data_IF_622589758577
#
_entry.id   IF_622589758577
#
_cell.length_a   1.000
_cell.length_b   1.000
_cell.length_c   1.000
_cell.angle_alpha   90.00
_cell.angle_beta   90.00
_cell.angle_gamma   90.00
#
_symmetry.space_group_name_H-M   'P 1'
#
loop_
_entity.id
_entity.type
_entity.pdbx_description
1 polymer ?
#
# COMPACT_ATOMS: atom_id res chain seq x y z
N UNK A 1 -52.73 -5.30 -4.01
CA UNK A 1 -52.82 -3.95 -3.16
C UNK A 1 -54.09 -3.81 -2.90
N UNK A 2 -54.58 -3.70 -1.72
CA UNK A 2 -56.10 -3.74 -0.73
C UNK A 2 -56.97 -2.99 -1.62
N UNK A 3 -58.08 -3.45 -2.10
CA UNK A 3 -59.57 -1.97 -2.27
C UNK A 3 -59.45 -2.12 -1.24
N UNK A 4 -58.69 -0.32 -0.49
CA UNK A 4 -59.32 -0.14 0.35
C UNK A 4 -60.86 0.58 0.00
N UNK A 5 -61.74 -0.33 1.25
CA UNK A 5 -62.83 0.11 1.65
C UNK A 5 -63.09 1.84 1.63
N UNK A 6 -63.51 2.66 0.28
CA UNK A 6 -63.55 3.65 0.37
C UNK A 6 -65.22 3.78 0.93
N UNK A 7 -65.67 3.25 2.32
CA UNK A 7 -66.96 3.95 2.59
C UNK A 7 -66.72 4.62 4.58
N UNK A 8 -66.51 6.00 3.86
CA UNK A 8 -66.24 7.29 4.45
C UNK A 8 -67.90 7.99 4.80
N UNK A 9 -68.39 7.31 6.31
CA UNK A 9 -69.55 7.58 6.41
C UNK A 9 -69.53 9.28 6.06
N UNK A 10 -68.77 10.10 6.56
CA UNK A 10 -69.05 11.81 6.12
C UNK A 10 -68.80 11.50 4.75
N UNK A 11 -68.43 11.09 3.50
CA UNK A 11 -68.78 11.45 2.87
C UNK A 11 -70.25 10.90 1.59
N UNK A 12 -70.70 9.71 2.40
CA UNK A 12 -71.91 8.96 1.90
C UNK A 12 -73.06 10.20 2.35
N UNK A 13 -73.06 10.94 3.37
CA UNK A 13 -74.26 11.54 3.34
C UNK A 13 -74.02 12.82 2.02
N UNK A 14 -72.93 13.23 2.13
CA UNK A 14 -72.69 14.46 1.11
C UNK A 14 -73.15 14.42 0.05
N UNK A 15 -72.98 12.93 -0.18
CA UNK A 15 -73.24 12.21 -1.78
C UNK A 15 -74.48 12.42 -2.01
N UNK A 16 -75.21 11.57 -0.99
CA UNK A 16 -76.58 11.81 -1.02
C UNK A 16 -77.53 12.64 -1.28
N UNK A 17 -77.10 14.36 -0.77
CA UNK A 17 -77.39 15.44 -0.25
C UNK A 17 -77.14 15.52 -1.99
N UNK A 18 -76.28 15.90 -2.40
CA UNK A 18 -75.76 16.76 -3.72
C UNK A 18 -76.52 16.01 -4.79
N UNK A 19 -76.49 14.29 -4.15
CA UNK A 19 -77.68 13.67 -5.81
C UNK A 19 -79.05 14.01 -5.59
N UNK A 20 -79.37 14.50 -4.58
CA UNK A 20 -80.58 15.02 -4.59
C UNK A 20 -80.61 16.54 -4.91
N UNK A 21 -80.11 17.38 -4.82
CA UNK A 21 -79.91 18.31 -5.24
C UNK A 21 -79.53 18.61 -7.20
N UNK A 22 -78.85 17.88 -7.48
CA UNK A 22 -78.75 17.33 -8.96
C UNK A 22 -80.04 17.25 -9.37
N UNK A 23 -80.51 15.97 -8.76
CA UNK A 23 -82.09 15.65 -9.36
C UNK A 23 -82.90 16.43 -9.35
N UNK A 24 -82.99 17.87 -8.45
CA UNK A 24 -83.97 18.63 -8.27
C UNK A 24 -83.63 19.61 -9.15
N UNK A 25 -82.60 19.68 -9.29
CA UNK A 25 -82.38 20.95 -10.50
C UNK A 25 -82.41 21.06 -12.19
N UNK A 26 -82.25 18.91 -12.27
CA UNK A 26 -82.37 18.43 -13.17
C UNK A 26 -84.47 18.54 -13.99
N UNK A 27 -84.98 17.95 -12.42
CA UNK A 27 -86.65 18.05 -13.27
C UNK A 27 -86.81 19.75 -13.17
N UNK A 28 -85.98 20.72 -12.18
CA UNK A 28 -86.71 22.30 -12.45
C UNK A 28 -86.39 22.24 -14.13
N UNK A 29 -84.94 21.79 -14.03
CA UNK A 29 -84.43 22.60 -16.11
C UNK A 29 -85.46 21.83 -16.88
N UNK A 30 -85.98 20.16 -16.68
CA UNK A 30 -86.68 19.50 -17.62
C UNK A 30 -87.75 20.58 -17.72
N UNK A 31 -88.30 20.50 -16.53
CA UNK A 31 -89.70 21.27 -16.62
C UNK A 31 -89.63 22.52 -17.34
N UNK A 32 -89.28 23.32 -16.95
CA UNK A 32 -88.83 24.85 -17.80
C UNK A 32 -88.35 24.65 -19.41
N UNK A 33 -87.62 23.89 -19.85
CA UNK A 33 -87.58 23.28 -21.27
C UNK A 33 -88.81 22.81 -21.67
N UNK A 34 -89.41 21.96 -21.17
CA UNK A 34 -90.60 21.17 -21.69
C UNK A 34 -91.37 22.43 -22.12
N UNK A 35 -91.65 23.69 -21.37
CA UNK A 35 -92.86 24.20 -21.21
C UNK A 35 -92.49 26.03 -22.05
N UNK A 36 -91.26 26.25 -22.09
CA UNK A 36 -90.55 27.49 -22.41
C UNK A 36 -89.42 27.60 -23.67
N UNK A 37 -88.45 26.72 -23.46
CA UNK A 37 -87.79 26.61 -24.74
C UNK A 37 -87.94 25.49 -25.43
N UNK A 38 -88.18 24.65 -25.56
CA UNK A 38 -88.40 23.18 -26.26
C UNK A 38 -86.72 23.43 -27.20
N UNK A 39 -85.52 22.96 -25.94
CA UNK A 39 -84.40 22.63 -26.64
C UNK A 39 -84.28 20.90 -26.70
N UNK A 40 -83.52 20.60 -27.77
CA UNK A 40 -83.07 19.27 -27.94
C UNK A 40 -81.89 18.98 -26.92
N UNK A 41 -82.02 17.79 -26.17
CA UNK A 41 -80.92 17.54 -25.31
C UNK A 41 -79.66 16.98 -26.21
N UNK A 42 -78.66 17.46 -26.37
CA UNK A 42 -77.44 17.04 -27.17
C UNK A 42 -76.73 15.73 -26.20
N UNK A 43 -76.21 14.40 -27.11
CA UNK A 43 -75.98 13.15 -26.38
C UNK A 43 -74.35 13.78 -26.21
N UNK A 44 -73.96 12.60 -24.69
CA UNK A 44 -72.90 13.35 -23.64
C UNK A 44 -71.59 13.28 -24.66
N UNK A 45 -71.69 12.62 -25.96
CA UNK A 45 -70.19 12.74 -26.99
C UNK A 45 -70.57 14.11 -27.59
N UNK A 46 -71.32 15.06 -28.11
CA UNK A 46 -71.50 15.81 -28.65
C UNK A 46 -70.96 17.20 -27.40
N UNK A 47 -71.20 17.12 -26.10
CA UNK A 47 -70.85 18.02 -25.49
C UNK A 47 -69.09 18.38 -25.35
N UNK A 48 -69.29 19.45 -25.62
CA UNK A 48 -67.13 20.28 -24.86
C UNK A 48 -66.69 19.37 -23.97
N UNK A 49 -65.74 18.98 -24.09
CA UNK A 49 -64.97 18.37 -22.72
C UNK A 49 -64.64 19.21 -21.60
N UNK A 50 -65.30 19.33 -20.56
CA UNK A 50 -64.94 19.73 -19.29
C UNK A 50 -63.58 20.21 -19.12
N UNK A 51 -62.46 21.11 -19.40
CA UNK A 51 -60.93 21.87 -19.15
C UNK A 51 -61.05 21.20 -17.71
N UNK A 52 -59.77 20.46 -17.65
CA UNK A 52 -59.64 20.01 -16.28
C UNK A 52 -58.05 21.02 -15.79
N UNK A 53 -58.51 21.63 -14.70
CA UNK A 53 -57.50 22.47 -14.09
C UNK A 53 -57.02 22.13 -12.76
N UNK A 54 -55.55 21.48 -12.70
CA UNK A 54 -55.02 20.56 -11.88
C UNK A 54 -54.33 22.12 -11.04
N UNK A 55 -54.98 22.12 -9.75
CA UNK A 55 -54.43 23.38 -8.20
C UNK A 55 -53.16 22.79 -7.60
N UNK A 56 -53.03 20.91 -7.64
CA UNK A 56 -51.88 20.47 -6.91
C UNK A 56 -50.82 20.39 -7.71
N UNK A 57 -49.80 20.80 -6.78
CA UNK A 57 -48.20 20.42 -7.35
C UNK A 57 -47.89 19.35 -6.25
N UNK A 58 -47.42 18.12 -7.14
CA UNK A 58 -46.69 17.09 -6.88
C UNK A 58 -45.45 17.62 -6.06
N UNK A 59 -44.81 17.99 -4.78
CA UNK A 59 -43.69 18.34 -4.04
C UNK A 59 -42.99 16.97 -3.67
N UNK A 60 -41.59 16.87 -4.48
CA UNK A 60 -40.80 16.17 -4.42
C UNK A 60 -40.32 15.97 -3.03
N UNK A 61 -40.16 15.17 -2.19
CA UNK A 61 -39.79 14.81 -0.87
C UNK A 61 -38.63 15.25 -0.91
N UNK A 62 -38.19 16.23 -0.86
CA UNK A 62 -36.43 16.57 -0.55
C UNK A 62 -36.07 16.15 0.76
N UNK A 63 -35.45 15.34 0.72
CA UNK A 63 -35.05 15.39 2.39
C UNK A 63 -33.83 16.07 2.46
N UNK A 64 -33.87 17.34 3.43
CA UNK A 64 -32.50 17.80 3.75
C UNK A 64 -32.46 17.39 5.06
N UNK A 65 -31.41 17.03 5.22
CA UNK A 65 -30.41 16.21 5.82
C UNK A 65 -30.29 17.58 6.51
N UNK A 66 -29.36 18.37 6.27
CA UNK A 66 -28.84 19.48 7.10
C UNK A 66 -29.19 20.42 7.90
N UNK A 67 -30.92 20.29 7.76
CA UNK A 67 -31.61 21.08 9.24
C UNK A 67 -32.33 19.75 9.98
N UNK A 68 -32.83 18.79 9.94
CA UNK A 68 -33.62 17.74 10.51
C UNK A 68 -32.64 16.84 11.88
N UNK A 69 -31.42 16.82 11.42
CA UNK A 69 -30.36 15.97 11.91
C UNK A 69 -29.81 16.20 13.27
N UNK A 70 -29.73 16.26 14.44
CA UNK A 70 -29.33 16.99 15.92
C UNK A 70 -28.07 16.38 15.35
N UNK A 71 -26.75 16.50 15.20
CA UNK A 71 -25.23 15.57 15.33
C UNK A 71 -24.96 15.35 13.72
N UNK A 72 -25.91 15.56 13.00
CA UNK A 72 -25.10 15.37 11.32
C UNK A 72 -23.74 15.88 11.58
N UNK A 73 -23.20 17.29 11.97
CA UNK A 73 -22.03 17.60 12.03
C UNK A 73 -21.17 16.58 12.68
N UNK A 74 -21.17 15.97 13.07
CA UNK A 74 -20.63 14.68 13.98
C UNK A 74 -19.79 13.13 13.07
N UNK A 75 -20.88 13.58 11.99
CA UNK A 75 -20.60 12.56 10.63
C UNK A 75 -19.71 13.16 9.57
N UNK A 76 -20.22 14.43 9.49
CA UNK A 76 -19.02 14.84 8.36
C UNK A 76 -17.44 14.75 8.12
N UNK A 77 -17.27 14.04 9.03
CA UNK A 77 -15.45 13.78 9.26
C UNK A 77 -15.41 12.42 8.85
N UNK A 78 -16.61 11.75 8.84
CA UNK A 78 -16.80 10.54 8.01
C UNK A 78 -16.86 10.70 6.91
N UNK A 79 -15.77 10.09 6.38
CA UNK A 79 -15.23 9.36 4.83
C UNK A 79 -16.51 8.15 4.41
N UNK A 80 -17.25 8.49 3.49
CA UNK A 80 -18.49 7.69 2.94
C UNK A 80 -17.59 6.28 2.74
N UNK A 81 -18.61 5.18 2.41
CA UNK A 81 -17.89 3.77 2.40
C UNK A 81 -17.68 3.42 0.99
N UNK A 82 -18.56 4.30 0.09
CA UNK A 82 -17.90 4.08 -1.59
C UNK A 82 -16.54 5.33 -1.91
N UNK A 83 -16.78 6.38 -0.57
CA UNK A 83 -15.38 7.36 -1.35
C UNK A 83 -14.22 6.20 -1.07
N UNK A 84 -14.24 5.38 0.27
CA UNK A 84 -13.11 4.88 1.19
C UNK A 84 -12.62 3.28 0.15
N UNK A 85 -13.95 2.77 -1.11
CA UNK A 85 -13.66 2.14 -1.77
C UNK A 85 -13.05 2.42 -2.96
N UNK A 86 -13.66 3.34 -3.56
CA UNK A 86 -12.73 4.21 -4.63
C UNK A 86 -11.23 4.32 -4.63
N UNK A 87 -11.04 4.67 -3.02
CA UNK A 87 -9.50 5.24 -2.62
C UNK A 87 -8.85 3.99 -2.70
N UNK A 88 -9.12 3.37 -2.44
CA UNK A 88 -8.43 1.34 -2.02
C UNK A 88 -8.11 1.09 -3.73
N UNK A 89 -9.42 1.52 -4.30
CA UNK A 89 -9.16 1.05 -5.57
C UNK A 89 -8.00 1.67 -6.26
N UNK A 90 -8.28 3.09 -6.13
CA UNK A 90 -7.36 3.89 -7.35
C UNK A 90 -6.08 3.74 -6.69
N UNK A 91 -5.55 3.54 -4.98
CA UNK A 91 -4.56 3.25 -4.64
C UNK A 91 -3.73 1.67 -5.12
N UNK A 92 -4.40 1.09 -5.34
CA UNK A 92 -4.24 -0.73 -5.98
C UNK A 92 -3.71 0.03 -7.53
N UNK A 93 -4.35 0.20 -8.25
CA UNK A 93 -4.16 0.59 -9.87
C UNK A 93 -2.93 1.84 -9.75
N UNK A 94 -3.04 2.74 -9.27
CA UNK A 94 -1.80 3.19 -8.78
C UNK A 94 -0.13 2.88 -8.57
N UNK A 95 -0.20 2.01 -7.20
CA UNK A 95 0.65 1.39 -6.61
C UNK A 95 1.25 0.00 -7.93
N UNK A 96 0.51 -0.39 -8.70
CA UNK A 96 0.43 -1.15 -9.60
C UNK A 96 1.37 -0.08 -10.70
N UNK A 97 1.09 0.75 -11.27
CA UNK A 97 1.72 1.58 -12.04
C UNK A 97 3.15 1.79 -11.30
N UNK A 98 3.34 2.31 -10.28
CA UNK A 98 4.50 2.68 -9.77
C UNK A 98 5.44 1.70 -9.52
N UNK A 99 4.69 0.58 -9.07
CA UNK A 99 5.65 -0.47 -9.05
C UNK A 99 6.38 -1.58 -10.44
N UNK A 100 5.42 -0.91 -11.32
CA UNK A 100 5.83 -1.46 -12.99
C UNK A 100 7.05 -0.29 -13.43
N UNK A 101 6.64 0.93 -12.95
CA UNK A 101 8.14 1.91 -13.67
C UNK A 101 8.94 1.92 -12.85
N UNK A 102 9.18 1.46 -11.22
CA UNK A 102 9.97 1.29 -10.44
C UNK A 102 10.98 0.27 -10.66
N UNK A 103 10.58 -0.91 -10.87
CA UNK A 103 10.97 -2.07 -11.33
C UNK A 103 11.48 -1.68 -12.78
N UNK A 104 11.04 -0.98 -13.76
CA UNK A 104 12.03 -0.41 -15.09
C UNK A 104 12.77 0.02 -15.12
N UNK A 105 13.17 1.05 -14.25
CA UNK A 105 14.29 2.07 -13.63
C UNK A 105 15.25 1.48 -13.05
N UNK A 106 14.86 0.47 -11.74
CA UNK A 106 15.80 -0.37 -11.36
C UNK A 106 16.58 -1.65 -12.19
N UNK A 107 15.62 -2.15 -13.28
CA UNK A 107 16.47 -2.93 -14.19
C UNK A 107 17.34 -2.25 -15.07
N UNK A 108 17.45 -1.12 -15.70
CA UNK A 108 17.94 -0.08 -16.21
C UNK A 108 19.39 0.13 -15.67
N UNK A 109 18.85 0.39 -13.74
CA UNK A 109 20.45 0.58 -13.52
C UNK A 109 21.19 -0.52 -13.42
N UNK A 110 20.88 -1.79 -13.14
CA UNK A 110 21.05 -3.27 -13.14
C UNK A 110 22.04 -2.90 -14.80
N UNK A 111 21.21 -2.96 -15.80
CA UNK A 111 21.59 -3.05 -17.12
C UNK A 111 22.88 -2.44 -17.02
N UNK A 112 22.64 -0.82 -16.82
CA UNK A 112 24.02 -0.14 -16.70
C UNK A 112 25.19 -0.91 -15.98
N UNK A 113 24.96 -1.33 -14.83
CA UNK A 113 25.86 -2.02 -13.91
C UNK A 113 26.92 -3.27 -14.74
N UNK A 114 25.89 -4.12 -15.18
CA UNK A 114 26.16 -5.10 -15.61
C UNK A 114 27.14 -4.77 -17.00
N UNK A 115 27.01 -3.68 -17.81
CA UNK A 115 27.68 -3.51 -19.10
C UNK A 115 28.49 -2.99 -18.62
N UNK A 116 29.06 -2.04 -17.52
CA UNK A 116 30.58 -1.73 -17.05
C UNK A 116 31.29 -2.64 -16.14
N UNK A 117 30.44 -3.85 -15.66
CA UNK A 117 31.03 -4.79 -15.19
C UNK A 117 31.40 -5.78 -16.43
N UNK A 118 31.20 -6.45 -17.36
CA UNK A 118 31.12 -7.11 -18.64
C UNK A 118 32.89 -6.49 -18.85
N UNK A 119 33.17 -4.64 -19.18
CA UNK A 119 34.21 -3.97 -19.48
C UNK A 119 35.29 -4.34 -18.50
N UNK A 120 34.85 -4.42 -17.16
CA UNK A 120 35.77 -4.59 -15.60
C UNK A 120 36.06 -2.80 -15.09
N UNK A 121 34.99 -2.10 -15.33
CA UNK A 121 35.05 -0.59 -15.55
C UNK A 121 34.29 -0.43 -13.74
N UNK A 122 34.50 0.96 -13.26
CA UNK A 122 35.85 1.40 -12.98
C UNK A 122 37.32 1.03 -13.08
N UNK A 123 37.70 -0.18 -12.52
CA UNK A 123 38.84 -0.82 -12.03
C UNK A 123 39.76 -0.82 -13.27
N UNK A 124 39.35 -1.20 -14.36
CA UNK A 124 40.76 -1.44 -15.37
C UNK A 124 41.50 0.02 -15.73
N UNK A 125 40.44 1.46 -15.56
CA UNK A 125 41.56 2.53 -15.84
C UNK A 125 42.16 2.55 -14.50
N UNK A 126 41.59 2.43 -13.37
CA UNK A 126 42.21 2.25 -11.88
C UNK A 126 43.96 1.68 -11.85
N UNK A 127 43.88 -0.03 -12.43
CA UNK A 127 44.96 -0.52 -13.11
C UNK A 127 45.85 0.32 -13.49
N UNK A 128 45.75 0.48 -14.66
CA UNK A 128 46.47 1.32 -15.56
C UNK A 128 46.78 2.94 -15.37
N UNK A 129 46.12 3.60 -14.07
CA UNK A 129 47.02 4.48 -13.20
C UNK A 129 48.22 5.17 -13.17
N UNK A 130 49.14 5.93 -13.48
CA UNK A 130 50.21 5.79 -12.73
C UNK A 130 50.12 6.31 -11.20
N UNK A 131 49.15 6.97 -10.48
CA UNK A 131 48.81 7.24 -9.42
C UNK A 131 49.14 5.73 -8.39
N UNK A 132 50.09 6.43 -7.53
CA UNK A 132 50.27 4.81 -6.51
C UNK A 132 49.63 5.16 -5.69
N UNK A 133 49.15 5.87 -5.30
CA UNK A 133 47.85 5.93 -4.18
C UNK A 133 46.32 5.46 -4.94
N UNK A 134 45.24 4.89 -3.71
CA UNK A 134 44.09 4.98 -4.08
C UNK A 134 43.58 6.15 -4.93
N UNK A 135 42.56 5.98 -5.71
CA UNK A 135 41.94 6.65 -6.67
C UNK A 135 40.56 7.47 -5.58
N UNK A 136 40.89 8.85 -5.55
CA UNK A 136 40.16 9.84 -4.85
C UNK A 136 38.18 9.19 -4.80
N UNK A 137 38.13 8.73 -6.07
CA UNK A 137 36.54 8.47 -6.19
C UNK A 137 36.39 6.77 -5.17
N UNK A 138 37.08 6.18 -5.33
CA UNK A 138 37.42 4.60 -4.32
C UNK A 138 37.35 5.05 -3.17
N UNK A 139 37.89 5.89 -3.06
CA UNK A 139 38.53 6.35 -1.08
C UNK A 139 37.12 6.99 -0.62
N UNK A 140 36.30 8.01 -1.31
CA UNK A 140 35.86 8.90 -0.89
C UNK A 140 34.36 7.84 -0.59
N UNK A 141 34.28 6.93 -1.48
CA UNK A 141 33.05 5.68 -0.97
C UNK A 141 33.58 4.44 -0.21
N UNK A 142 34.74 4.57 0.31
CA UNK A 142 35.48 4.10 1.36
C UNK A 142 35.09 4.69 2.45
N UNK A 143 35.70 6.12 2.71
CA UNK A 143 35.18 6.68 3.82
C UNK A 143 34.13 7.32 4.10
N UNK A 144 33.08 7.10 3.06
CA UNK A 144 31.68 7.25 3.35
C UNK A 144 30.76 5.85 4.35
N UNK A 145 31.74 4.84 3.83
CA UNK A 145 31.63 3.21 4.56
C UNK A 145 31.86 3.70 6.02
N UNK A 146 33.04 4.11 6.07
CA UNK A 146 33.56 4.30 7.63
C UNK A 146 33.04 5.52 8.07
N UNK A 147 32.82 6.14 7.69
CA UNK A 147 31.51 7.35 8.78
C UNK A 147 30.45 7.20 8.76
N UNK A 148 29.64 6.12 8.39
CA UNK A 148 28.32 5.39 8.19
C UNK A 148 28.57 4.19 9.60
N UNK A 149 29.45 3.87 10.23
CA UNK A 149 29.91 3.08 11.30
C UNK A 149 30.63 1.43 10.47
N UNK A 150 31.19 1.51 9.60
CA UNK A 150 31.80 0.33 9.14
C UNK A 150 30.71 -0.65 9.40
N UNK A 151 31.80 -1.91 9.00
CA UNK A 151 30.65 -3.45 9.49
C UNK A 151 30.30 -3.20 10.64
N UNK A 152 30.39 -2.38 12.15
CA UNK A 152 29.89 -2.50 12.77
C UNK A 152 28.61 -2.27 12.95
N UNK A 153 27.75 -1.20 11.77
CA UNK A 153 26.73 -0.70 11.83
C UNK A 153 26.04 -1.95 10.93
N UNK A 154 26.34 -2.25 10.35
CA UNK A 154 25.57 -3.68 9.66
C UNK A 154 25.20 -4.68 10.82
N UNK A 155 26.34 -5.13 10.92
CA UNK A 155 25.88 -5.91 12.80
C UNK A 155 25.00 -5.84 13.39
N UNK A 156 25.18 -4.24 14.00
CA UNK A 156 24.18 -3.78 14.78
C UNK A 156 22.72 -4.01 14.08
N UNK A 157 22.31 -3.24 13.27
CA UNK A 157 21.13 -3.59 11.77
C UNK A 157 20.76 -4.86 11.82
N UNK A 158 21.96 -5.90 11.59
CA UNK A 158 21.35 -7.31 11.74
C UNK A 158 20.65 -7.97 13.26
N UNK A 159 21.22 -7.28 14.43
CA UNK A 159 21.39 -7.74 15.31
C UNK A 159 19.83 -6.86 15.79
N UNK A 160 19.35 -5.64 15.61
CA UNK A 160 17.92 -5.14 15.67
C UNK A 160 16.36 -6.05 14.77
N UNK A 161 17.43 -6.13 13.52
CA UNK A 161 16.60 -7.13 12.92
C UNK A 161 16.01 -8.43 13.54
N UNK A 162 16.79 -9.42 13.78
CA UNK A 162 16.72 -10.54 14.61
C UNK A 162 16.33 -10.52 15.80
N UNK A 163 16.28 -9.69 16.58
CA UNK A 163 15.15 -8.82 17.91
C UNK A 163 14.17 -8.42 17.80
N UNK A 164 13.53 -7.89 16.28
CA UNK A 164 12.57 -7.39 16.07
C UNK A 164 11.49 -8.43 15.91
N UNK A 165 12.33 -9.46 14.98
CA UNK A 165 11.62 -11.12 14.39
C UNK A 165 11.27 -11.96 15.43
N UNK A 166 12.07 -11.90 16.86
CA UNK A 166 12.06 -12.53 18.09
C UNK A 166 11.11 -12.06 18.87
N UNK A 167 10.75 -10.73 18.73
CA UNK A 167 9.34 -10.09 19.38
C UNK A 167 7.61 -10.63 18.72
N UNK A 168 8.01 -10.21 17.29
CA UNK A 168 6.99 -10.93 16.41
C UNK A 168 6.55 -12.43 16.43
N UNK A 169 7.69 -13.29 17.04
CA UNK A 169 7.33 -14.58 17.19
C UNK A 169 6.57 -14.92 18.29
N UNK A 170 7.02 -14.15 19.42
CA UNK A 170 6.57 -14.61 20.78
C UNK A 170 5.40 -14.08 21.14
N UNK A 171 4.78 -12.67 19.82
CA UNK A 171 3.17 -12.55 20.10
C UNK A 171 2.73 -13.29 19.30
N UNK A 172 3.10 -13.76 17.95
CA UNK A 172 2.00 -14.74 17.79
C UNK A 172 1.64 -16.02 19.19
N UNK A 173 3.46 -16.54 19.31
CA UNK A 173 3.00 -17.44 20.14
C UNK A 173 1.97 -17.59 21.34
N UNK A 174 2.07 -16.44 21.63
CA UNK A 174 1.10 -15.63 22.65
C UNK A 174 -0.30 -15.94 22.44
N UNK A 175 -0.58 -15.15 21.09
CA UNK A 175 -1.77 -15.37 20.47
C UNK A 175 -2.35 -16.35 20.52
N UNK A 176 -1.78 -17.76 19.95
CA UNK A 176 -2.15 -18.69 19.23
C UNK A 176 -2.00 -19.38 20.69
N UNK A 177 -1.17 -19.53 22.03
CA UNK A 177 -1.60 -19.99 23.50
C UNK A 177 -2.95 -19.94 23.65
N UNK A 178 -3.26 -18.01 24.26
CA UNK A 178 -4.26 -17.80 24.60
C UNK A 178 -5.62 -18.34 23.59
N UNK A 179 -5.91 -18.37 22.46
CA UNK A 179 -6.52 -19.01 21.73
C UNK A 179 -6.71 -20.63 22.30
N UNK A 180 -6.04 -21.13 21.85
CA UNK A 180 -5.69 -22.36 22.22
C UNK A 180 -6.25 -23.11 23.69
N UNK A 181 -5.30 -22.36 24.77
CA UNK A 181 -5.53 -22.38 26.17
C UNK A 181 -7.52 -22.24 26.70
N UNK A 182 -7.60 -20.99 25.69
CA UNK A 182 -9.48 -20.86 25.99
C UNK A 182 -10.18 -21.89 25.79
N UNK A 183 -9.67 -22.64 24.32
CA UNK A 183 -10.87 -22.88 23.86
C UNK A 183 -10.70 -24.93 24.16
N UNK A 184 -9.86 -25.16 24.48
CA UNK A 184 -9.89 -25.97 25.47
C UNK A 184 -9.95 -26.00 27.10
N UNK A 185 -10.31 -25.42 27.17
CA UNK A 185 -10.66 -24.85 28.67
C UNK A 185 -12.82 -24.79 28.31
N UNK A 186 -12.85 -24.15 27.46
CA UNK A 186 -14.20 -24.27 26.63
C UNK A 186 -14.83 -25.81 26.60
N UNK A 187 -13.52 -26.69 26.11
CA UNK A 187 -14.09 -27.88 25.37
C UNK A 187 -14.25 -28.95 27.18
N UNK A 188 -13.44 -28.64 27.59
CA UNK A 188 -13.73 -29.22 29.11
C UNK A 188 -14.61 -29.33 30.21
N UNK A 189 -15.09 -27.82 30.24
CA UNK A 189 -16.07 -27.67 31.05
C UNK A 189 -17.25 -28.03 30.05
N UNK A 190 -17.65 -27.91 28.52
CA UNK A 190 -18.30 -28.72 27.72
C UNK A 190 -19.01 -30.13 28.51
N UNK A 191 -17.68 -30.71 28.45
CA UNK A 191 -17.72 -32.27 28.76
C UNK A 191 -18.14 -32.31 30.54
N UNK A 192 -17.70 -31.35 31.13
CA UNK A 192 -17.88 -31.90 32.53
C UNK A 192 -19.87 -31.37 33.31
N UNK A 193 -20.29 -30.50 32.52
CA UNK A 193 -21.32 -29.50 32.37
C UNK A 193 -22.49 -30.24 31.31
N UNK A 194 -22.00 -30.81 30.34
CA UNK A 194 -22.97 -31.14 29.15
C UNK A 194 -23.99 -30.52 28.66
N UNK A 195 -24.89 -30.72 28.23
CA UNK A 195 -26.08 -29.88 27.73
C UNK A 195 -26.36 -28.37 28.30
N UNK A 196 -25.89 -28.14 30.06
CA UNK A 196 -25.76 -27.05 30.73
C UNK A 196 -24.96 -26.42 30.45
N UNK A 197 -24.18 -26.55 29.42
CA UNK A 197 -22.82 -26.06 28.63
C UNK A 197 -23.69 -25.11 27.46
N UNK A 198 -24.77 -24.51 27.30
CA UNK A 198 -25.47 -24.02 26.32
C UNK A 198 -24.65 -22.98 25.58
N UNK A 199 -23.28 -22.11 26.22
CA UNK A 199 -22.64 -21.03 25.19
C UNK A 199 -21.98 -21.34 23.92
N UNK A 200 -21.87 -20.24 23.48
CA UNK A 200 -22.01 -20.26 21.54
C UNK A 200 -19.74 -21.07 21.85
N UNK A 201 -19.63 -22.30 20.98
CA UNK A 201 -18.84 -22.40 21.24
C UNK A 201 -17.34 -21.57 20.60
N UNK A 202 -16.07 -22.01 21.57
CA UNK A 202 -14.99 -21.28 20.89
C UNK A 202 -14.59 -21.10 19.70
N UNK A 203 -14.48 -22.26 18.97
CA UNK A 203 -14.22 -22.78 17.62
C UNK A 203 -15.26 -21.77 16.90
N UNK A 204 -16.41 -21.41 16.97
CA UNK A 204 -17.01 -20.69 15.74
C UNK A 204 -16.81 -19.27 16.34
N UNK A 205 -16.53 -18.60 17.51
CA UNK A 205 -16.18 -17.24 17.74
C UNK A 205 -14.73 -16.83 17.48
N UNK A 206 -13.80 -17.50 17.68
CA UNK A 206 -12.01 -17.54 17.68
C UNK A 206 -11.71 -17.65 16.20
N UNK A 207 -12.26 -18.59 14.80
CA UNK A 207 -12.35 -18.69 14.01
C UNK A 207 -11.31 -17.63 13.38
N UNK A 208 -11.86 -16.47 12.70
CA UNK A 208 -11.27 -15.22 12.10
C UNK A 208 -9.77 -14.99 13.10
N UNK A 209 -9.65 -14.96 14.16
CA UNK A 209 -8.72 -14.15 15.20
C UNK A 209 -7.39 -15.77 14.51
N UNK A 210 -7.75 -16.60 14.69
CA UNK A 210 -6.69 -17.99 14.20
C UNK A 210 -6.39 -17.40 12.85
N UNK A 211 -6.94 -17.08 11.98
CA UNK A 211 -7.06 -17.41 10.32
C UNK A 211 -6.15 -15.64 10.25
N UNK A 212 -6.16 -14.81 11.30
CA UNK A 212 -5.42 -13.69 10.97
C UNK A 212 -3.69 -13.99 11.48
N UNK A 213 -3.35 -14.77 12.76
CA UNK A 213 -2.44 -15.21 13.69
C UNK A 213 -1.75 -15.99 12.57
N UNK A 214 -2.82 -17.14 11.79
CA UNK A 214 -2.40 -18.46 10.99
C UNK A 214 -1.59 -17.20 9.66
N UNK A 215 -2.00 -16.13 8.79
CA UNK A 215 -1.79 -15.12 8.58
C UNK A 215 -0.67 -14.59 7.98
N UNK A 216 -0.44 -14.09 9.45
CA UNK A 216 0.86 -13.23 10.19
C UNK A 216 1.84 -14.11 10.40
N UNK A 217 1.86 -15.42 10.85
CA UNK A 217 2.84 -16.58 11.09
C UNK A 217 3.62 -16.63 9.57
N UNK A 218 2.67 -16.77 8.67
CA UNK A 218 3.11 -17.30 7.18
C UNK A 218 3.73 -16.53 6.51
N UNK A 219 3.37 -14.68 6.55
CA UNK A 219 4.21 -14.01 6.02
C UNK A 219 5.59 -13.75 7.29
N UNK A 220 5.58 -13.88 8.86
CA UNK A 220 6.91 -14.11 9.15
C UNK A 220 7.88 -14.59 8.78
N UNK A 221 7.44 -16.61 8.29
CA UNK A 221 8.39 -17.67 7.85
C UNK A 221 8.81 -17.15 6.54
N UNK A 222 8.46 -16.72 5.90
CA UNK A 222 8.70 -15.89 4.86
C UNK A 222 9.72 -15.10 4.65
N UNK A 223 9.44 -13.87 5.69
CA UNK A 223 10.43 -13.35 5.94
C UNK A 223 11.55 -13.70 6.24
N UNK A 224 11.78 -14.72 7.01
CA UNK A 224 12.63 -15.32 7.71
C UNK A 224 13.77 -16.18 6.55
N UNK A 225 13.43 -16.57 5.49
CA UNK A 225 13.81 -17.49 4.25
C UNK A 225 14.55 -16.39 3.70
N UNK A 226 14.35 -15.00 3.46
CA UNK A 226 15.08 -13.86 3.04
C UNK A 226 16.20 -13.46 4.33
N UNK A 227 15.44 -13.31 5.56
CA UNK A 227 16.38 -13.16 6.56
C UNK A 227 17.87 -14.15 6.78
N UNK A 228 17.54 -15.54 6.76
CA UNK A 228 18.40 -16.13 6.39
C UNK A 228 19.68 -16.38 4.99
N UNK A 229 19.01 -15.66 4.00
CA UNK A 229 19.99 -15.57 3.08
C UNK A 229 20.87 -14.22 3.43
N UNK A 230 20.53 -13.46 4.25
CA UNK A 230 21.15 -12.23 4.47
C UNK A 230 22.01 -12.25 5.75
N UNK A 231 21.76 -13.22 6.40
CA UNK A 231 23.36 -13.56 7.19
C UNK A 231 23.89 -14.06 6.95
N UNK A 232 23.59 -15.24 6.43
CA UNK A 232 24.54 -15.56 5.28
C UNK A 232 25.57 -14.98 4.20
N UNK A 233 24.99 -13.79 4.15
CA UNK A 233 25.99 -12.66 3.21
C UNK A 233 26.47 -12.24 4.05
N UNK A 234 26.02 -11.52 5.01
CA UNK A 234 27.10 -10.92 6.26
C UNK A 234 28.24 -11.29 6.92
N UNK A 235 28.18 -12.56 7.17
CA UNK A 235 28.94 -13.40 7.77
C UNK A 235 30.12 -13.91 6.54
N UNK A 236 29.59 -14.26 5.51
CA UNK A 236 30.81 -14.09 4.28
C UNK A 236 31.54 -13.32 3.53
N UNK A 237 30.86 -12.02 4.07
CA UNK A 237 31.59 -10.77 3.70
C UNK A 237 32.71 -10.38 4.91
N UNK A 238 32.41 -10.56 5.57
CA UNK A 238 33.37 -10.17 7.21
C UNK A 238 34.65 -10.68 6.59
N UNK A 239 35.71 -11.07 6.07
CA UNK A 239 36.54 -11.07 6.04
C UNK A 239 36.78 -10.28 5.00
N UNK A 240 36.12 -10.23 3.83
CA UNK A 240 36.87 -9.14 2.80
C UNK A 240 36.21 -7.51 3.37
N UNK A 241 35.64 -7.25 4.58
CA UNK A 241 35.31 -5.74 4.80
C UNK A 241 36.65 -4.84 5.69
N UNK A 242 37.64 -6.55 6.16
CA UNK A 242 38.95 -6.32 6.78
C UNK A 242 39.51 -4.47 5.91
N UNK A 243 39.94 -4.85 4.42
CA UNK A 243 40.46 -4.05 3.81
C UNK A 243 39.16 -2.31 4.13
N UNK A 244 38.31 -2.32 4.16
CA UNK A 244 37.35 -1.55 4.42
C UNK A 244 37.79 -0.39 5.44
N UNK A 245 38.51 -1.07 6.69
CA UNK A 245 38.51 -0.51 8.05
C UNK A 245 40.12 0.23 7.96
N UNK A 246 40.88 -0.03 7.04
CA UNK A 246 42.05 0.74 6.71
C UNK A 246 41.81 2.06 6.40
N UNK A 247 43.06 2.90 6.90
CA UNK A 247 43.33 4.41 6.07
C UNK A 247 43.79 4.24 5.20
N UNK A 248 43.58 5.24 3.96
CA UNK A 248 43.88 5.07 3.01
C UNK A 248 45.26 5.05 2.90
N UNK A 249 46.09 5.37 3.65
CA UNK A 249 48.25 5.00 3.35
C UNK A 249 48.04 3.47 3.49
N UNK A 250 47.08 2.99 5.15
CA UNK A 250 47.45 1.30 5.01
C UNK A 250 47.00 0.62 3.18
N UNK A 251 45.55 1.14 3.09
CA UNK A 251 45.42 0.60 1.70
C UNK A 251 46.34 0.64 0.86
N UNK A 252 46.45 1.73 0.49
CA UNK A 252 47.98 2.49 -0.25
C UNK A 252 48.98 1.27 -0.36
N UNK A 253 49.78 1.12 1.03
CA UNK A 253 50.73 0.01 0.80
C UNK A 253 50.15 -1.26 0.55
N UNK A 254 49.07 -1.33 1.07
CA UNK A 254 49.11 -3.10 0.59
C UNK A 254 48.20 -3.28 -0.93
N UNK A 255 48.49 -2.04 -1.89
CA UNK A 255 47.96 -1.94 -3.12
C UNK A 255 49.11 -2.48 -4.01
N UNK A 256 48.62 -3.55 -4.53
CA UNK A 256 49.89 -3.97 -5.52
C UNK A 256 50.49 -3.22 -6.52
N UNK A 257 52.02 -2.78 -6.63
CA UNK A 257 52.70 -2.15 -7.62
C UNK A 257 52.76 -2.68 -8.88
N UNK A 258 52.85 -1.37 -9.81
CA UNK A 258 52.43 -1.78 -11.00
C UNK A 258 53.64 -1.97 -11.23
N UNK A 259 53.71 -3.03 -12.48
CA UNK A 259 55.15 -2.56 -13.32
C UNK A 259 54.91 -2.02 -14.81
N UNK A 260 53.97 -1.42 -14.64
CA UNK A 260 53.51 -0.77 -15.95
C UNK A 260 53.95 0.68 -16.50
N UNK A 261 54.01 1.26 -17.77
CA UNK A 261 54.90 2.38 -18.07
C UNK A 261 53.62 3.50 -18.84
N UNK A 262 53.48 4.53 -18.08
CA UNK A 262 52.80 6.08 -18.68
C UNK A 262 52.05 5.55 -19.99
N UNK A 263 51.05 5.41 -19.46
CA UNK A 263 49.75 5.42 -20.16
C UNK A 263 48.26 6.38 -19.10
N UNK A 264 48.71 7.06 -18.12
CA UNK A 264 48.15 7.77 -17.52
C UNK A 264 47.45 9.11 -18.73
N UNK A 265 47.70 9.31 -19.50
CA UNK A 265 47.19 10.96 -20.07
C UNK A 265 46.50 10.46 -22.11
N UNK A 266 45.92 9.53 -22.13
CA UNK A 266 45.69 9.26 -22.93
C UNK A 266 43.74 9.78 -23.31
N UNK A 267 43.36 10.63 -24.21
CA UNK A 267 42.03 11.33 -24.32
C UNK A 267 41.06 10.38 -24.31
N UNK A 268 41.64 8.65 -24.42
CA UNK A 268 40.03 7.78 -24.33
C UNK A 268 40.09 7.52 -22.69
N UNK A 269 40.94 7.60 -21.76
CA UNK A 269 40.68 7.78 -20.42
C UNK A 269 39.73 8.45 -19.66
N UNK A 270 40.35 9.95 -19.94
CA UNK A 270 39.64 11.22 -19.48
C UNK A 270 37.92 11.00 -20.13
N UNK A 271 37.83 10.43 -21.24
CA UNK A 271 36.75 10.16 -21.99
C UNK A 271 36.01 9.12 -21.24
N UNK A 272 36.22 8.20 -20.90
CA UNK A 272 35.82 6.60 -19.82
C UNK A 272 35.73 7.61 -18.65
N UNK A 273 36.09 8.04 -17.66
CA UNK A 273 36.10 8.65 -16.69
C UNK A 273 34.97 9.61 -16.36
N UNK A 274 34.93 10.40 -17.15
CA UNK A 274 33.65 11.73 -17.36
C UNK A 274 32.38 10.61 -17.81
N UNK A 275 32.61 9.65 -18.86
CA UNK A 275 30.84 8.86 -19.18
C UNK A 275 30.59 8.53 -18.29
N UNK A 276 31.69 7.59 -17.33
CA UNK A 276 31.53 6.89 -15.92
C UNK A 276 30.47 7.73 -15.07
N UNK A 277 31.32 9.10 -14.69
CA UNK A 277 30.81 10.16 -13.62
C UNK A 277 29.41 10.40 -14.38
N UNK A 278 28.84 10.96 -15.41
CA UNK A 278 27.92 11.27 -16.33
C UNK A 278 26.59 10.26 -15.81
N UNK A 279 27.54 8.91 -16.10
CA UNK A 279 26.25 7.58 -15.72
C UNK A 279 25.73 7.26 -14.31
N UNK A 280 26.95 7.62 -13.22
CA UNK A 280 26.20 7.85 -11.95
C UNK A 280 25.56 8.94 -11.40
N UNK A 281 25.69 9.96 -12.01
CA UNK A 281 25.07 11.27 -11.72
C UNK A 281 23.66 10.98 -12.71
N UNK A 282 23.44 10.08 -13.53
CA UNK A 282 22.30 9.69 -14.32
C UNK A 282 21.10 8.87 -13.35
N UNK A 283 22.16 8.00 -12.31
CA UNK A 283 21.83 7.17 -11.57
C UNK A 283 21.48 7.61 -10.20
N UNK A 284 21.48 8.76 -9.77
CA UNK A 284 21.38 9.28 -8.72
C UNK A 284 20.24 10.22 -9.05
N UNK A 285 19.58 11.15 -10.32
CA UNK A 285 18.54 11.69 -10.64
C UNK A 285 17.60 10.68 -10.78
N UNK A 286 18.59 9.44 -10.95
CA UNK A 286 16.80 8.33 -10.89
C UNK A 286 16.26 7.91 -10.02
N UNK A 287 16.72 7.54 -8.74
CA UNK A 287 16.89 7.33 -7.21
C UNK A 287 15.98 8.47 -6.68
N UNK A 288 16.41 9.79 -7.71
CA UNK A 288 15.44 11.39 -7.26
C UNK A 288 13.98 10.96 -7.72
N UNK A 289 14.01 10.34 -9.21
CA UNK A 289 12.61 9.86 -9.58
C UNK A 289 11.52 9.15 -9.12
N UNK A 290 12.36 7.81 -8.86
CA UNK A 290 11.94 6.54 -7.76
C UNK A 290 10.86 7.55 -6.29
N UNK A 291 11.49 8.29 -5.61
CA UNK A 291 11.49 9.11 -4.84
C UNK A 291 10.31 9.86 -4.86
N UNK A 292 10.08 11.14 -5.88
CA UNK A 292 9.14 11.51 -6.48
C UNK A 292 7.91 10.77 -6.63
N UNK A 293 7.71 9.45 -7.60
CA UNK A 293 7.15 8.70 -7.20
C UNK A 293 6.17 7.64 -6.47
N UNK A 294 6.86 7.32 -5.36
CA UNK A 294 6.61 6.66 -4.52
C UNK A 294 6.19 8.07 -3.67
N UNK A 295 6.76 8.99 -3.19
CA UNK A 295 5.78 10.36 -2.32
C UNK A 295 4.25 10.70 -3.00
N UNK A 296 3.95 10.47 -4.43
CA UNK A 296 2.60 11.25 -5.22
C UNK A 296 1.39 10.55 -4.32
N UNK A 297 1.22 9.79 -3.73
CA UNK A 297 -0.27 9.05 -4.06
C UNK A 297 -1.37 9.51 -2.90
N UNK A 298 -1.08 10.49 -2.12
CA UNK A 298 -1.89 11.20 -0.89
C UNK A 298 -1.68 13.07 -1.65
N UNK A 299 -3.58 13.14 -1.95
CA UNK A 299 -3.33 14.37 -2.31
C UNK A 299 -5.11 14.31 -1.93
N UNK A 300 -5.58 15.69 -1.11
CA UNK A 300 -7.04 16.38 -0.53
C UNK A 300 -7.60 15.95 -1.97
N UNK A 301 -7.11 16.66 -3.37
CA UNK A 301 -7.57 16.66 -4.48
C UNK A 301 -8.04 15.25 -5.21
N UNK A 302 -7.24 13.97 -4.74
CA UNK A 302 -8.04 13.06 -5.40
C UNK A 302 -9.49 12.63 -4.51
N UNK A 303 -9.59 12.77 -3.77
CA UNK A 303 -10.52 12.47 -2.29
C UNK A 303 -11.61 13.91 -2.91
N UNK A 304 -11.33 15.01 -3.07
CA UNK A 304 -12.61 15.48 -3.42
C UNK A 304 -13.37 14.82 -4.95
N UNK A 305 -12.37 14.64 -5.70
CA UNK A 305 -13.37 13.95 -6.97
C UNK A 305 -13.51 12.74 -6.84
N UNK A 306 -13.45 11.79 -5.80
CA UNK A 306 -13.59 10.61 -5.49
C UNK A 306 -15.30 10.92 -4.79
N UNK A 307 -15.62 11.98 -4.25
CA UNK A 307 -16.73 12.34 -3.19
C UNK A 307 -17.51 13.01 -4.56
N UNK A 308 -16.90 13.89 -5.51
CA UNK A 308 -17.76 13.86 -6.92
C UNK A 308 -18.67 12.64 -7.39
N UNK A 309 -17.24 11.36 -7.68
CA UNK A 309 -17.84 9.68 -8.16
C UNK A 309 -18.59 9.40 -7.19
N UNK A 310 -18.95 9.25 -6.16
CA UNK A 310 -19.72 8.49 -5.26
C UNK A 310 -20.81 9.41 -5.28
N UNK A 311 -21.18 10.68 -5.42
CA UNK A 311 -22.41 11.56 -5.70
C UNK A 311 -22.93 11.33 -7.19
N UNK A 312 -22.10 10.80 -7.90
CA UNK A 312 -22.71 10.75 -9.41
C UNK A 312 -22.93 11.88 -10.59
N UNK A 313 -21.94 12.69 -9.87
CA UNK A 313 -21.93 13.86 -10.70
C UNK A 313 -20.34 14.05 -11.37
N UNK A 314 -19.63 13.04 -10.99
CA UNK A 314 -18.68 12.63 -11.76
C UNK A 314 -18.00 11.18 -12.45
N UNK A 315 -17.89 10.88 -13.99
CA UNK A 315 -17.42 9.20 -14.47
C UNK A 315 -15.98 9.40 -13.31
N UNK A 316 -16.33 7.59 -12.50
CA UNK A 316 -14.79 6.70 -12.09
C UNK A 316 -13.70 7.17 -13.21
N UNK A 317 -13.68 7.04 -14.06
CA UNK A 317 -12.71 6.89 -14.93
C UNK A 317 -12.07 8.52 -15.79
N UNK A 318 -13.08 8.90 -15.49
CA UNK A 318 -12.03 10.78 -15.95
C UNK A 318 -11.66 10.76 -14.35
N UNK A 319 -12.07 10.52 -13.11
CA UNK A 319 -11.36 10.79 -12.09
C UNK A 319 -10.21 10.74 -11.82
N UNK A 320 -10.40 9.32 -12.24
CA UNK A 320 -9.09 8.01 -12.06
C UNK A 320 -7.91 8.67 -12.77
N UNK A 321 -8.23 8.32 -14.54
CA UNK A 321 -7.48 9.42 -15.66
C UNK A 321 -7.09 10.79 -14.84
N UNK A 322 -7.29 11.58 -14.54
CA UNK A 322 -6.96 12.87 -14.72
C UNK A 322 -5.89 13.11 -12.69
N UNK A 323 -6.10 11.37 -12.06
CA UNK A 323 -5.02 11.83 -11.42
C UNK A 323 -3.39 10.73 -11.57
N UNK A 324 -4.07 9.28 -12.37
CA UNK A 324 -3.09 8.60 -13.02
C UNK A 324 -2.44 9.19 -14.05
N UNK A 325 -2.73 10.07 -14.68
CA UNK A 325 -1.63 11.07 -15.75
C UNK A 325 -0.63 11.43 -15.29
N UNK A 326 -0.97 12.01 -13.57
CA UNK A 326 0.31 12.62 -13.44
C UNK A 326 1.61 11.83 -12.92
N UNK A 327 1.15 9.93 -12.93
CA UNK A 327 1.76 8.90 -12.97
C UNK A 327 2.55 8.82 -14.42
N UNK A 328 1.80 9.29 -15.46
CA UNK A 328 2.08 8.91 -16.85
C UNK A 328 3.00 10.18 -17.03
N UNK A 329 2.90 11.06 -16.82
CA UNK A 329 3.92 12.21 -16.90
C UNK A 329 5.45 11.66 -17.04
N UNK A 330 5.50 10.89 -15.76
CA UNK A 330 7.00 9.77 -15.42
C UNK A 330 7.30 9.15 -16.72
N UNK A 331 6.42 8.97 -17.52
CA UNK A 331 7.17 8.20 -19.14
C UNK A 331 7.78 9.05 -19.72
N UNK A 332 7.91 10.41 -19.94
CA UNK A 332 8.26 10.92 -20.65
C UNK A 332 10.11 11.64 -19.78
N UNK A 333 9.86 10.83 -18.57
CA UNK A 333 11.15 11.13 -17.70
C UNK A 333 11.88 9.91 -17.84
N UNK A 334 11.22 8.81 -17.98
CA UNK A 334 11.78 7.36 -18.40
C UNK A 334 12.19 7.56 -19.74
N UNK A 335 11.71 8.08 -20.62
CA UNK A 335 12.54 8.03 -22.08
C UNK A 335 13.89 9.23 -22.15
N UNK A 336 13.79 10.00 -21.29
CA UNK A 336 14.97 10.53 -21.13
C UNK A 336 15.98 10.05 -20.44
N UNK A 337 15.89 9.06 -19.40
CA UNK A 337 16.56 8.26 -18.74
C UNK A 337 17.21 7.39 -19.49
N UNK A 338 16.36 6.51 -20.25
CA UNK A 338 16.62 5.73 -21.33
C UNK A 338 17.68 6.46 -22.58
N UNK A 339 17.17 7.59 -23.24
CA UNK A 339 18.14 8.09 -24.04
C UNK A 339 19.66 8.46 -23.78
N UNK A 340 19.70 9.37 -22.59
CA UNK A 340 20.60 9.43 -22.35
C UNK A 340 21.58 8.55 -21.70
N UNK A 341 20.69 7.28 -20.89
CA UNK A 341 21.81 5.84 -20.65
C UNK A 341 22.27 5.32 -21.86
N UNK A 342 21.61 5.38 -23.43
CA UNK A 342 21.92 4.78 -24.06
C UNK A 342 23.27 5.35 -24.90
N UNK A 343 23.09 6.98 -24.74
CA UNK A 343 24.14 8.12 -25.24
C UNK A 343 25.72 7.70 -25.13
N UNK A 344 25.52 7.34 -23.18
CA UNK A 344 26.45 7.24 -22.58
C UNK A 344 26.92 5.60 -22.48
N UNK A 345 26.25 4.87 -22.80
CA UNK A 345 26.80 3.82 -23.14
C UNK A 345 27.94 3.59 -24.87
N UNK A 346 27.21 4.13 -25.36
CA UNK A 346 27.87 4.64 -26.46
C UNK A 346 29.04 4.96 -26.66
N UNK A 347 28.91 6.13 -25.55
CA UNK A 347 30.61 6.48 -25.44
C UNK A 347 31.40 5.57 -25.05
N UNK A 348 30.88 5.27 -23.87
CA UNK A 348 31.80 4.17 -23.28
C UNK A 348 32.33 3.36 -24.26
N UNK A 349 31.57 2.77 -24.94
CA UNK A 349 31.60 1.24 -26.02
C UNK A 349 33.12 1.99 -27.13
N UNK A 350 32.54 3.32 -27.64
CA UNK A 350 33.57 3.74 -28.50
C UNK A 350 35.09 3.79 -27.92
N UNK A 351 34.89 4.64 -26.52
CA UNK A 351 35.98 4.93 -26.38
C UNK A 351 37.02 3.41 -25.73
N UNK A 352 36.28 2.10 -25.10
CA UNK A 352 36.62 0.85 -24.64
C UNK A 352 37.37 0.35 -25.97
N UNK A 353 37.08 0.71 -27.13
CA UNK A 353 38.09 -0.10 -27.87
C UNK A 353 39.35 0.60 -28.62
N UNK A 354 39.74 1.93 -28.28
CA UNK A 354 40.79 2.57 -28.00
C UNK A 354 41.89 2.16 -26.58
N UNK A 355 40.87 2.19 -25.69
CA UNK A 355 41.43 2.02 -24.47
C UNK A 355 41.90 0.40 -24.19
N UNK A 356 41.41 -0.53 -25.04
CA UNK A 356 41.88 -1.73 -24.79
C UNK A 356 43.22 -1.97 -26.05
N UNK A 357 43.16 -1.15 -27.28
CA UNK A 357 44.46 -1.44 -27.81
C UNK A 357 45.55 -0.94 -27.25
N UNK A 358 45.48 0.20 -26.04
CA UNK A 358 46.16 0.81 -25.03
C UNK A 358 46.47 0.37 -23.98
N UNK A 359 45.80 -0.73 -23.46
CA UNK A 359 45.63 -1.45 -22.60
C UNK A 359 46.77 -3.01 -22.37
N UNK A 360 46.27 -3.56 -24.02
CA UNK A 360 47.10 -4.75 -24.73
C UNK A 360 48.87 -4.73 -23.71
N UNK A 361 48.53 -5.21 -23.08
CA UNK A 361 50.26 -5.88 -22.52
C UNK A 361 50.63 -5.27 -21.36
N UNK A 362 50.11 -4.17 -20.98
CA UNK A 362 50.26 -3.36 -19.84
C UNK A 362 49.55 -3.60 -18.63
N UNK A 363 48.28 -4.29 -18.78
CA UNK A 363 47.47 -4.83 -17.72
C UNK A 363 47.72 -4.99 -16.55
N UNK A 364 47.81 -4.40 -15.15
CA UNK A 364 48.10 -5.57 -14.10
C UNK A 364 46.61 -6.05 -13.48
N UNK A 365 46.62 -7.61 -13.98
CA UNK A 365 45.68 -7.96 -13.40
C UNK A 365 45.51 -8.16 -11.64
N UNK A 366 46.68 -8.25 -11.02
CA UNK A 366 46.63 -8.25 -9.46
C UNK A 366 45.90 -6.48 -8.69
N UNK A 367 46.58 -6.04 -9.76
CA UNK A 367 46.01 -4.08 -9.04
C UNK A 367 44.53 -4.52 -9.53
N UNK A 368 44.38 -4.86 -10.92
CA UNK A 368 42.35 -4.90 -11.55
C UNK A 368 42.18 -5.81 -10.31
N UNK A 369 42.04 -6.92 -9.63
CA UNK A 369 41.89 -7.83 -8.89
C UNK A 369 41.63 -7.35 -7.43
N UNK A 370 42.70 -6.38 -7.11
CA UNK A 370 42.63 -5.57 -5.93
C UNK A 370 41.40 -4.60 -5.55
N UNK A 371 41.36 -3.82 -6.60
CA UNK A 371 40.33 -2.87 -6.79
C UNK A 371 38.84 -2.90 -6.89
N UNK A 372 39.04 -4.15 -7.20
CA UNK A 372 37.43 -5.30 -7.81
C UNK A 372 37.25 -5.72 -6.81
N UNK A 373 38.08 -6.06 -5.44
CA UNK A 373 37.35 -7.12 -4.29
C UNK A 373 37.31 -5.78 -3.16
N UNK A 374 37.70 -4.43 -3.43
CA UNK A 374 36.99 -3.29 -2.39
C UNK A 374 35.71 -3.25 -3.09
N UNK A 375 35.14 -3.11 -4.32
CA UNK A 375 34.13 -2.23 -4.62
C UNK A 375 33.15 -3.80 -4.59
N UNK A 376 33.07 -5.11 -4.91
CA UNK A 376 32.46 -6.18 -4.44
C UNK A 376 32.17 -6.33 -3.03
N UNK A 377 32.73 -5.15 -2.12
CA UNK A 377 33.06 -5.39 -0.94
C UNK A 377 32.03 -4.44 -0.30
N UNK A 378 31.85 -3.02 -0.99
CA UNK A 378 31.40 -2.32 -0.90
C UNK A 378 29.71 -2.52 -1.27
N UNK A 379 29.87 -2.87 -2.46
CA UNK A 379 28.57 -3.09 -2.88
C UNK A 379 27.52 -4.49 -2.15
N UNK A 380 28.47 -5.37 -1.62
CA UNK A 380 27.82 -6.32 -0.75
C UNK A 380 27.39 -5.90 0.28
N UNK A 381 27.70 -4.94 0.60
CA UNK A 381 27.50 -4.13 2.35
C UNK A 381 26.70 -3.53 1.81
N UNK A 382 26.48 -2.83 1.01
CA UNK A 382 25.01 -1.58 0.85
C UNK A 382 23.71 -2.52 0.44
N UNK A 383 23.98 -3.63 -0.52
CA UNK A 383 22.98 -4.46 -0.94
C UNK A 383 22.35 -4.97 0.46
N UNK A 384 22.91 -5.83 1.66
CA UNK A 384 22.87 -6.04 2.50
C UNK A 384 22.16 -5.21 3.52
N UNK A 385 23.00 -3.87 3.57
CA UNK A 385 22.15 -2.71 4.45
C UNK A 385 20.56 -2.51 3.99
N UNK A 386 20.57 -2.17 3.07
CA UNK A 386 19.18 -2.08 2.30
C UNK A 386 18.18 -2.76 2.26
N UNK A 387 18.48 -4.29 2.01
CA UNK A 387 17.79 -5.71 2.70
C UNK A 387 17.46 -5.83 4.28
N UNK A 388 18.58 -5.31 5.13
CA UNK A 388 18.19 -5.39 6.79
C UNK A 388 17.42 -3.91 6.96
N UNK A 389 17.33 -2.59 6.92
CA UNK A 389 17.03 -1.53 6.43
C UNK A 389 15.10 -1.99 6.03
N UNK A 390 14.73 -2.36 4.84
CA UNK A 390 13.72 -3.11 4.59
C UNK A 390 12.95 -4.45 5.59
N UNK A 391 13.89 -5.42 6.42
CA UNK A 391 14.15 -5.91 7.07
C UNK A 391 13.04 -5.54 8.64
N UNK A 392 13.90 -4.16 8.91
CA UNK A 392 13.52 -3.38 9.91
C UNK A 392 12.37 -2.87 10.07
N UNK A 393 11.90 -2.25 8.90
CA UNK A 393 10.70 -1.55 8.61
C UNK A 393 9.34 -2.48 8.72
N UNK A 394 9.86 -3.42 7.70
CA UNK A 394 9.05 -4.98 7.81
C UNK A 394 8.14 -5.25 9.08
N UNK A 395 9.51 -5.55 10.13
CA UNK A 395 9.36 -6.28 11.20
C UNK A 395 8.35 -5.22 12.56
N UNK A 396 8.55 -4.29 12.38
CA UNK A 396 7.98 -3.21 12.91
C UNK A 396 6.80 -3.12 12.85
N UNK A 397 6.62 -2.81 11.56
CA UNK A 397 5.03 -2.54 11.10
C UNK A 397 4.38 -3.75 11.45
N UNK A 398 4.90 -5.11 11.65
CA UNK A 398 4.19 -6.37 11.82
C UNK A 398 4.26 -7.04 13.28
N UNK A 399 4.87 -5.92 14.16
CA UNK A 399 5.10 -6.02 15.80
C UNK A 399 3.77 -4.81 15.72
N UNK A 400 3.16 -4.03 15.32
CA UNK A 400 2.53 -2.96 15.64
C UNK A 400 0.69 -3.93 15.32
N UNK A 401 0.66 -4.78 14.14
CA UNK A 401 -0.41 -5.26 13.66
C UNK A 401 -0.80 -6.28 14.47
N UNK A 402 0.18 -7.17 15.20
CA UNK A 402 0.52 -7.87 16.02
C UNK A 402 0.03 -8.09 17.25
N UNK A 403 0.64 -6.57 17.37
CA UNK A 403 0.21 -5.70 19.10
C UNK A 403 -1.27 -5.67 19.14
N UNK A 404 -1.89 -5.07 18.07
CA UNK A 404 -3.66 -4.90 17.99
C UNK A 404 -4.00 -6.34 18.22
N UNK A 405 -3.60 -7.34 17.29
CA UNK A 405 -4.12 -8.65 17.21
C UNK A 405 -4.28 -9.34 18.65
N UNK A 406 -2.72 -9.12 19.48
CA UNK A 406 -2.77 -9.34 20.55
C UNK A 406 -3.83 -9.15 21.94
N UNK A 407 -4.11 -7.75 21.69
CA UNK A 407 -5.09 -6.87 22.62
C UNK A 407 -6.27 -7.55 22.60
N UNK A 408 -6.85 -7.16 21.24
CA UNK A 408 -8.22 -8.12 20.62
C UNK A 408 -8.35 -9.34 21.10
N UNK A 409 -7.62 -10.23 21.19
CA UNK A 409 -7.67 -11.51 21.79
C UNK A 409 -7.44 -11.62 23.19
N UNK A 410 -7.15 -10.93 24.01
CA UNK A 410 -6.98 -10.43 25.50
C UNK A 410 -8.15 -10.37 25.82
N UNK A 411 -8.57 -9.28 24.96
CA UNK A 411 -10.21 -8.91 25.78
C UNK A 411 -10.97 -9.60 25.19
N UNK A 412 -10.85 -10.60 24.13
CA UNK A 412 -12.14 -11.67 24.00
C UNK A 412 -11.56 -13.18 24.68
N UNK A 413 -10.60 -13.56 25.34
CA UNK A 413 -10.75 -14.13 26.46
C UNK A 413 -11.10 -13.96 27.65
N UNK A 414 -10.77 -12.58 27.96
CA UNK A 414 -11.42 -11.95 29.04
C UNK A 414 -12.60 -11.93 28.95
N UNK A 415 -13.34 -11.58 27.98
CA UNK A 415 -15.17 -11.77 28.17
C UNK A 415 -15.60 -12.79 28.04
N UNK A 416 -14.74 -13.81 27.62
CA UNK A 416 -14.95 -15.39 27.96
C UNK A 416 -14.77 -16.00 28.83
N UNK A 417 -14.25 -15.67 29.82
CA UNK A 417 -13.75 -15.72 31.08
C UNK A 417 -14.70 -15.31 32.15
N UNK A 418 -15.25 -14.49 31.99
CA UNK A 418 -16.49 -13.72 32.19
C UNK A 418 -17.86 -14.49 32.24
N UNK A 419 -17.73 -14.45 31.16
CA UNK A 419 -19.28 -15.33 30.72
C UNK A 419 -19.18 -17.11 31.09
N UNK A 420 -17.65 -17.69 31.46
CA UNK A 420 -17.65 -18.88 31.63
C UNK A 420 -17.94 -18.69 33.04
N UNK A 421 -17.52 -18.01 34.04
CA UNK A 421 -17.77 -17.76 35.39
C UNK A 421 -18.86 -17.70 35.56
N UNK A 422 -19.92 -16.74 35.07
CA UNK A 422 -21.07 -16.47 35.47
C UNK A 422 -22.31 -17.73 34.88
N UNK A 423 -21.68 -18.46 34.17
CA UNK A 423 -22.28 -19.65 33.89
C UNK A 423 -22.18 -20.98 35.06
N UNK A 424 -20.91 -21.08 35.37
CA UNK A 424 -20.43 -21.99 36.18
C UNK A 424 -21.19 -21.85 37.51
N UNK A 425 -21.14 -20.47 37.91
CA UNK A 425 -22.15 -20.21 39.27
C UNK A 425 -23.41 -20.23 39.33
N UNK A 426 -24.52 -19.86 38.10
CA UNK A 426 -25.66 -20.42 37.98
C UNK A 426 -25.77 -21.87 37.59
N UNK A 427 -24.74 -23.19 37.21
CA UNK A 427 -24.95 -24.24 37.61
C UNK A 427 -24.37 -24.97 38.62
N UNK A 428 -24.23 -23.94 39.84
CA UNK A 428 -24.00 -24.41 41.00
C UNK A 428 -22.43 -25.05 41.50
N UNK A 429 -21.81 -24.53 40.49
CA UNK A 429 -19.98 -24.74 40.54
C UNK A 429 -19.41 -23.96 40.98
N UNK A 430 -18.43 -23.96 41.61
CA UNK A 430 -17.30 -22.28 42.05
C UNK A 430 -16.57 -22.17 41.40
N UNK A 431 -16.37 -21.16 40.42
CA UNK A 431 -15.97 -20.69 39.71
C UNK A 431 -14.16 -20.58 40.27
N UNK A 432 -12.95 -20.74 39.03
CA UNK A 432 -11.60 -20.50 39.77
C UNK A 432 -11.80 -19.51 40.01
N UNK A 433 -10.23 -18.91 40.98
CA UNK A 433 -10.11 -17.30 41.30
C UNK A 433 -9.39 -17.18 40.38
N UNK A 434 -9.99 -15.74 39.33
CA UNK A 434 -9.16 -15.16 38.34
C UNK A 434 -8.00 -14.71 38.78
N UNK A 435 -6.77 -15.55 37.85
CA UNK A 435 -5.39 -14.80 37.98
C UNK A 435 -4.90 -13.97 36.49
N UNK A 436 -5.26 -12.59 36.77
CA UNK A 436 -4.52 -11.92 36.11
C UNK A 436 -2.94 -11.76 35.86
N UNK A 437 -2.44 -12.53 36.37
CA UNK A 437 -0.95 -12.62 36.00
C UNK A 437 -0.34 -13.46 34.76
N UNK A 438 -0.80 -14.13 34.42
CA UNK A 438 -0.59 -15.10 33.22
C UNK A 438 -0.66 -14.98 31.89
N UNK A 439 -0.56 -13.64 31.29
CA UNK A 439 -1.16 -13.14 30.05
C UNK A 439 0.05 -12.32 29.19
#
# INVERSE_FOLDING_TARGET
>A
INKASTNNPRTESALKDRKKNIKKEYEDAKEINKNVYYEGCASLDELDKIESKNYTLHRSIQVKLDSEFPGGENFEVFLPMGVRKLEAEFHQEANQIINQNVETLLKLSADEDNFLTSFGLPQAIYSISNKQEIPDDLWNRVSEFQQKGNFAYLQSLLSGVKLNRENCLNLVQKCQKSLMDEEQEDAALKATYGKSWNRLPSTSLNSEMKSRVESYNANLQKAMETDATVESNVEAIKPKMQYLQLSRNELTQQMPKSKSANTSSSPCIANLEEAIEQLNNLKREREGLIAKMTGALSSADLRRDLFKVNAGEMKREKAFASHLSKLQTNEEDFETQQTKSSEILSTIDDNMISFTELVSGSEDNEKTQFFKSIDSGLKVYYDNMNLLQNGDKFYKQMYEYLTSLHLYIVDFVASRNVEKDELVESLGGNPAPYDPGNW
#
